data_IF_104515218297
#
_entry.id   IF_104515218297
#
_cell.length_a   1.000
_cell.length_b   1.000
_cell.length_c   1.000
_cell.angle_alpha   90.00
_cell.angle_beta   90.00
_cell.angle_gamma   90.00
#
_symmetry.space_group_name_H-M   'P 1'
#
loop_
_entity.id
_entity.type
_entity.pdbx_description
1 polymer ?
#
# COMPACT_ATOMS: atom_id res chain seq x y z
N UNK A 1 -95.98 -12.74 19.16
CA UNK A 1 -95.75 -12.37 17.83
C UNK A 1 -94.10 -12.54 18.00
N UNK A 2 -93.85 -13.87 17.07
CA UNK A 2 -92.22 -14.78 17.20
C UNK A 2 -91.72 -14.21 16.23
N UNK A 3 -90.59 -13.99 16.27
CA UNK A 3 -89.59 -13.09 15.21
C UNK A 3 -88.06 -14.15 15.64
N UNK A 4 -88.04 -14.91 14.39
CA UNK A 4 -87.15 -16.44 14.29
C UNK A 4 -85.44 -15.37 14.55
N UNK A 5 -84.96 -16.14 15.06
CA UNK A 5 -83.34 -15.80 14.44
C UNK A 5 -82.65 -16.91 13.44
N UNK A 6 -81.95 -15.97 12.48
CA UNK A 6 -81.38 -17.27 11.70
C UNK A 6 -79.92 -17.30 12.02
N UNK A 7 -79.28 -18.46 12.19
CA UNK A 7 -77.92 -18.72 12.82
C UNK A 7 -77.06 -18.52 11.30
N UNK A 8 -76.26 -17.44 10.62
CA UNK A 8 -75.39 -17.91 9.82
C UNK A 8 -73.95 -18.50 9.96
N UNK A 9 -73.77 -19.58 9.38
CA UNK A 9 -72.53 -19.74 9.60
C UNK A 9 -71.57 -19.45 8.61
N UNK A 10 -70.24 -18.91 8.93
CA UNK A 10 -69.04 -18.52 8.42
C UNK A 10 -67.91 -19.89 8.19
N UNK A 11 -67.87 -20.02 7.30
CA UNK A 11 -66.74 -21.03 6.77
C UNK A 11 -65.17 -20.27 7.27
N UNK A 12 -64.74 -20.64 8.25
CA UNK A 12 -63.03 -20.94 8.74
C UNK A 12 -62.36 -20.60 7.05
N UNK A 13 -61.49 -19.54 7.30
CA UNK A 13 -60.07 -19.00 6.27
C UNK A 13 -58.97 -19.69 7.13
N UNK A 14 -58.63 -20.76 7.04
CA UNK A 14 -57.14 -20.81 7.21
C UNK A 14 -56.06 -20.38 6.83
N UNK A 15 -55.54 -19.29 7.43
CA UNK A 15 -54.22 -18.36 7.23
C UNK A 15 -53.43 -19.63 6.94
N UNK A 16 -52.57 -19.93 5.45
CA UNK A 16 -51.74 -20.60 5.79
C UNK A 16 -50.49 -19.61 5.81
N UNK A 17 -49.69 -19.50 7.34
CA UNK A 17 -48.45 -18.85 7.13
C UNK A 17 -47.56 -19.17 6.04
N UNK A 18 -47.53 -17.98 5.48
CA UNK A 18 -46.30 -18.77 4.65
C UNK A 18 -44.50 -18.29 5.59
N UNK A 19 -43.96 -19.38 6.06
CA UNK A 19 -42.46 -19.28 6.13
C UNK A 19 -41.94 -18.89 5.21
N UNK A 20 -41.46 -17.20 5.59
CA UNK A 20 -40.19 -16.79 4.52
C UNK A 20 -39.07 -17.24 5.46
N UNK A 21 -38.27 -18.27 4.90
CA UNK A 21 -37.17 -18.56 5.25
C UNK A 21 -36.15 -17.10 4.68
N UNK A 22 -35.73 -16.53 5.62
CA UNK A 22 -34.62 -15.56 5.61
C UNK A 22 -33.47 -15.94 4.92
N UNK A 23 -33.70 -15.58 3.59
CA UNK A 23 -31.92 -16.23 2.88
C UNK A 23 -31.20 -15.21 3.76
N UNK A 24 -30.11 -15.79 4.18
CA UNK A 24 -28.88 -14.96 5.07
C UNK A 24 -28.49 -14.16 3.63
N UNK A 25 -28.48 -12.86 3.72
CA UNK A 25 -28.22 -12.14 2.69
C UNK A 25 -26.73 -12.39 2.30
N UNK A 26 -26.69 -13.34 1.50
CA UNK A 26 -24.92 -13.42 0.09
C UNK A 26 -25.08 -11.45 0.15
N UNK A 27 -24.27 -10.94 0.71
CA UNK A 27 -23.77 -10.01 0.18
C UNK A 27 -23.04 -9.70 -1.12
N UNK A 28 -23.54 -9.02 -1.83
CA UNK A 28 -22.96 -8.78 -3.56
C UNK A 28 -21.92 -9.24 -3.41
N UNK A 29 -21.18 -9.65 -4.13
CA UNK A 29 -19.21 -9.34 -4.63
C UNK A 29 -19.31 -8.32 -5.05
N UNK A 30 -17.80 -8.02 -4.05
CA UNK A 30 -16.96 -7.04 -4.33
C UNK A 30 -17.02 -6.78 -6.00
N UNK A 31 -17.07 -5.62 -7.11
CA UNK A 31 -16.90 -5.44 -8.46
C UNK A 31 -14.70 -5.77 -8.75
N UNK A 32 -14.64 -6.84 -9.55
CA UNK A 32 -13.52 -6.66 -9.56
C UNK A 32 -12.54 -5.71 -10.60
N UNK A 33 -11.49 -5.13 -9.86
CA UNK A 33 -10.93 -4.52 -10.68
C UNK A 33 -10.62 -4.63 -11.97
N UNK A 34 -11.08 -3.77 -13.30
CA UNK A 34 -10.72 -3.68 -14.58
C UNK A 34 -9.11 -3.71 -14.74
N UNK A 35 -8.70 -5.14 -15.55
CA UNK A 35 -7.02 -5.03 -15.69
C UNK A 35 -6.81 -4.27 -17.19
N UNK A 36 -6.35 -3.10 -17.78
CA UNK A 36 -6.12 -2.50 -18.27
C UNK A 36 -4.75 -2.58 -19.03
N UNK A 37 -4.52 -3.67 -20.24
CA UNK A 37 -3.05 -3.54 -20.78
C UNK A 37 -2.23 -2.38 -20.80
N UNK A 38 -0.85 -2.59 -20.53
CA UNK A 38 -0.07 -1.48 -20.82
C UNK A 38 1.37 -1.49 -19.96
N UNK A 39 2.78 -0.89 -20.59
CA UNK A 39 3.68 -1.17 -19.96
C UNK A 39 4.32 0.13 -19.27
N UNK A 40 4.63 0.52 -18.00
CA UNK A 40 5.32 1.59 -17.72
C UNK A 40 6.54 0.87 -17.76
N UNK A 41 7.60 2.12 -18.09
CA UNK A 41 8.80 2.36 -18.37
C UNK A 41 9.33 3.33 -17.01
N UNK A 42 9.90 3.09 -16.23
CA UNK A 42 10.65 3.03 -15.11
C UNK A 42 12.20 3.14 -14.94
N UNK A 43 12.38 4.38 -14.61
CA UNK A 43 13.87 4.96 -14.55
C UNK A 43 14.32 4.57 -13.34
N UNK A 44 14.86 3.55 -12.69
CA UNK A 44 15.07 2.95 -11.71
C UNK A 44 16.31 3.43 -11.33
N UNK A 45 16.84 4.09 -10.49
CA UNK A 45 18.08 4.32 -9.71
C UNK A 45 18.36 3.33 -8.33
N UNK A 46 19.53 2.57 -8.84
CA UNK A 46 20.36 1.97 -7.94
C UNK A 46 21.81 2.38 -7.38
N UNK A 47 22.39 1.46 -6.61
CA UNK A 47 23.05 1.44 -5.91
C UNK A 47 24.11 0.51 -5.32
N UNK A 48 25.91 0.12 -5.65
CA UNK A 48 26.12 -0.72 -5.39
C UNK A 48 27.69 -0.60 -5.25
N UNK A 49 28.18 -1.62 -3.93
CA UNK A 49 29.77 -1.39 -4.17
C UNK A 49 30.68 -1.82 -4.62
N UNK A 50 31.42 -1.26 -5.32
CA UNK A 50 32.35 -2.06 -6.60
C UNK A 50 33.61 -1.60 -5.67
N UNK A 51 33.73 -1.49 -4.35
CA UNK A 51 34.89 -1.70 -3.63
C UNK A 51 34.77 -0.51 -2.27
N UNK A 52 35.76 -1.13 -1.33
CA UNK A 52 35.58 -0.32 0.41
C UNK A 52 35.09 0.78 0.29
N UNK A 53 34.39 1.59 0.48
CA UNK A 53 33.92 2.88 0.19
C UNK A 53 33.28 3.56 -1.65
N UNK A 54 33.61 2.95 -2.28
CA UNK A 54 33.56 2.93 -3.30
C UNK A 54 31.99 2.71 -3.92
N UNK A 55 31.04 3.53 -3.44
CA UNK A 55 29.73 3.63 -4.37
C UNK A 55 29.40 3.90 -5.71
N UNK A 56 28.94 3.20 -6.44
CA UNK A 56 28.65 3.11 -8.54
C UNK A 56 27.04 3.25 -8.16
N UNK A 57 26.93 4.27 -8.61
CA UNK A 57 25.22 4.63 -8.75
C UNK A 57 24.73 4.35 -10.37
N UNK A 58 23.43 3.78 -10.52
CA UNK A 58 23.60 2.95 -11.95
C UNK A 58 22.24 3.40 -12.29
N UNK A 59 21.93 3.51 -13.41
CA UNK A 59 20.49 3.82 -13.73
C UNK A 59 20.31 2.63 -14.57
N UNK A 60 18.80 2.25 -14.77
CA UNK A 60 18.07 1.54 -15.56
C UNK A 60 16.81 1.43 -15.88
N UNK A 61 16.35 0.89 -16.67
CA UNK A 61 14.47 0.96 -17.08
C UNK A 61 14.43 -0.23 -16.85
N UNK A 62 13.30 0.05 -15.36
CA UNK A 62 12.34 -1.28 -15.62
C UNK A 62 11.09 -1.16 -16.40
N UNK A 63 10.42 -2.32 -16.87
CA UNK A 63 9.24 -2.53 -17.74
C UNK A 63 7.92 -3.25 -16.64
N UNK A 64 7.04 -2.47 -16.60
CA UNK A 64 6.63 -3.15 -15.47
C UNK A 64 4.94 -2.94 -15.93
N UNK A 65 4.21 -4.25 -15.96
CA UNK A 65 3.00 -4.52 -16.42
C UNK A 65 2.15 -3.37 -15.82
N UNK A 66 0.92 -2.87 -16.19
CA UNK A 66 0.03 -1.98 -15.33
C UNK A 66 -0.76 -2.53 -14.42
N UNK A 67 -1.27 -3.89 -15.41
CA UNK A 67 -2.47 -5.24 -14.34
C UNK A 67 -1.78 -5.54 -13.22
N UNK A 68 -0.08 -5.84 -13.33
CA UNK A 68 0.30 -6.52 -12.24
C UNK A 68 1.04 -5.89 -11.44
N UNK A 69 0.68 -4.28 -11.31
CA UNK A 69 1.53 -3.12 -10.37
C UNK A 69 0.28 -2.51 -9.14
N UNK A 70 0.92 -2.26 -8.51
CA UNK A 70 0.20 -1.69 -7.33
C UNK A 70 1.38 -0.44 -6.51
N UNK A 71 0.78 0.28 -6.33
CA UNK A 71 1.39 1.52 -5.87
C UNK A 71 0.53 1.22 -3.86
N UNK A 72 1.70 1.08 -2.86
CA UNK A 72 1.38 1.62 -1.66
C UNK A 72 1.62 2.78 -1.03
N UNK A 73 0.86 3.04 -0.35
CA UNK A 73 1.03 4.57 0.34
C UNK A 73 0.81 4.10 1.82
N UNK A 74 2.34 4.64 1.92
CA UNK A 74 2.48 4.21 3.91
C UNK A 74 2.73 5.44 4.78
N UNK A 75 1.27 5.50 5.55
CA UNK A 75 1.34 6.32 6.98
C UNK A 75 1.44 7.43 6.51
N UNK A 76 0.48 8.10 5.93
CA UNK A 76 -0.09 9.53 4.97
C UNK A 76 -1.06 9.79 5.98
N UNK A 77 -0.27 10.25 7.71
CA UNK A 77 -1.84 10.37 8.18
C UNK A 77 -1.86 12.16 8.28
N UNK A 78 -3.91 12.47 8.43
CA UNK A 78 -3.93 13.61 8.91
C UNK A 78 -3.15 14.47 9.95
N UNK A 79 -2.43 14.52 10.70
CA UNK A 79 -1.54 14.74 11.84
C UNK A 79 0.01 13.98 12.16
N UNK A 80 0.57 14.15 12.90
CA UNK A 80 1.58 13.74 13.56
C UNK A 80 1.40 14.49 15.05
N UNK A 81 2.56 13.47 16.39
CA UNK A 81 3.02 13.94 17.32
C UNK A 81 4.27 14.99 16.65
N UNK A 82 4.91 14.87 15.88
CA UNK A 82 6.06 15.81 15.09
C UNK A 82 5.53 16.84 14.33
N UNK A 83 5.31 18.18 14.66
CA UNK A 83 4.66 19.42 13.97
C UNK A 83 5.11 19.47 12.49
N UNK A 84 6.38 19.35 12.39
CA UNK A 84 7.29 19.75 11.31
C UNK A 84 6.97 18.21 10.13
N UNK A 85 7.35 16.90 10.77
CA UNK A 85 6.53 15.86 10.16
C UNK A 85 5.38 15.63 9.31
N UNK A 86 4.49 16.31 10.53
CA UNK A 86 3.11 16.52 9.55
C UNK A 86 2.65 17.89 8.48
N UNK A 87 3.23 19.12 8.77
CA UNK A 87 3.61 19.68 7.74
C UNK A 87 4.24 19.56 6.47
N UNK A 88 5.17 18.22 6.81
CA UNK A 88 6.27 17.73 5.36
C UNK A 88 4.95 16.68 4.62
N UNK A 89 3.92 15.99 5.56
CA UNK A 89 3.09 14.85 4.99
C UNK A 89 2.18 16.28 3.91
N UNK A 90 1.75 16.95 4.53
CA UNK A 90 0.54 17.92 4.01
C UNK A 90 1.26 18.34 2.97
N UNK A 91 2.47 19.02 2.84
CA UNK A 91 2.76 19.66 1.29
C UNK A 91 2.95 18.35 0.66
N UNK A 92 3.26 17.17 0.65
CA UNK A 92 3.26 16.13 -0.17
C UNK A 92 2.05 15.38 -0.92
N UNK A 93 1.13 15.70 0.16
CA UNK A 93 -0.23 14.64 -0.69
C UNK A 93 -0.70 15.03 -1.23
N UNK A 94 -0.90 16.43 -1.98
CA UNK A 94 -1.48 16.79 -3.41
C UNK A 94 -0.93 16.54 -4.02
N UNK A 95 0.44 16.57 -4.66
CA UNK A 95 1.09 15.76 -5.36
C UNK A 95 1.12 14.50 -5.71
N UNK A 96 1.31 13.63 -4.91
CA UNK A 96 0.89 12.41 -4.31
C UNK A 96 -0.43 12.01 -4.97
N UNK A 97 -1.44 12.96 -4.71
CA UNK A 97 -2.97 12.28 -5.07
C UNK A 97 -3.01 12.42 -6.32
N UNK A 98 -2.23 13.63 -6.69
CA UNK A 98 -2.37 13.60 -8.67
C UNK A 98 -1.90 12.76 -9.04
N UNK A 99 -0.47 12.43 -8.76
CA UNK A 99 0.00 11.01 -9.21
C UNK A 99 -0.54 9.57 -8.81
N UNK A 100 -1.24 9.09 -7.47
CA UNK A 100 -2.09 8.34 -7.74
C UNK A 100 -3.46 8.09 -8.52
N UNK A 101 -4.31 9.67 -8.73
CA UNK A 101 -5.20 9.62 -9.69
C UNK A 101 -4.50 9.17 -11.03
N UNK A 102 -3.92 9.92 -11.55
CA UNK A 102 -3.29 9.40 -12.96
C UNK A 102 -3.25 8.08 -12.96
N UNK A 103 -2.22 7.16 -12.23
CA UNK A 103 -1.65 6.12 -11.96
C UNK A 103 -2.98 4.93 -11.99
N UNK A 104 -3.62 5.44 -11.19
CA UNK A 104 -5.54 4.35 -11.48
C UNK A 104 -5.90 5.05 -12.07
N UNK A 105 -5.94 5.89 -13.28
CA UNK A 105 -6.54 5.86 -14.60
C UNK A 105 -5.99 5.36 -15.06
N UNK A 106 -5.16 5.09 -15.38
CA UNK A 106 -4.21 3.82 -16.05
C UNK A 106 -3.92 2.10 -16.01
N UNK A 107 -5.13 2.43 -14.89
CA UNK A 107 -5.37 0.87 -14.53
C UNK A 107 -4.34 0.38 -13.11
N UNK A 108 -3.51 1.04 -13.14
CA UNK A 108 -2.56 1.16 -11.57
C UNK A 108 -3.18 0.63 -10.05
N UNK A 109 -3.19 -0.44 -9.37
CA UNK A 109 -4.00 -1.03 -8.21
C UNK A 109 -3.25 -0.24 -7.05
N UNK A 110 -4.10 0.99 -6.92
CA UNK A 110 -3.83 1.39 -5.04
C UNK A 110 -4.02 0.89 -4.14
N UNK A 111 -2.89 1.03 -2.86
CA UNK A 111 -3.26 0.69 -1.67
C UNK A 111 -3.24 1.71 -0.58
N UNK A 112 -3.93 1.90 -0.12
CA UNK A 112 -3.94 2.88 0.95
C UNK A 112 -3.49 2.15 2.41
N UNK A 113 -2.66 2.71 3.24
CA UNK A 113 -1.70 1.76 4.16
C UNK A 113 -1.95 2.77 5.51
N UNK A 114 -2.35 3.12 6.02
CA UNK A 114 -2.56 4.28 6.85
C UNK A 114 -2.27 3.22 8.41
N UNK A 115 -1.61 3.19 8.80
CA UNK A 115 -1.60 2.39 10.42
C UNK A 115 -2.21 3.44 11.13
N UNK A 116 -2.78 2.16 12.43
CA UNK A 116 -3.63 2.35 13.54
C UNK A 116 -4.77 3.49 13.06
N UNK A 117 -5.31 3.68 11.71
CA UNK A 117 -6.66 3.70 11.61
C UNK A 117 -7.81 3.19 11.14
N UNK A 118 -7.49 2.20 11.11
CA UNK A 118 -8.40 0.91 10.22
C UNK A 118 -9.38 1.25 10.57
N UNK A 119 -10.02 1.58 11.73
CA UNK A 119 -11.44 2.42 12.48
C UNK A 119 -12.64 3.03 11.64
N UNK A 120 -11.90 3.95 11.37
CA UNK A 120 -12.01 5.14 10.25
C UNK A 120 -12.85 4.46 9.04
N UNK A 121 -12.10 3.52 8.27
CA UNK A 121 -12.39 2.43 7.06
C UNK A 121 -13.25 2.00 7.25
N UNK A 122 -13.53 1.17 8.43
CA UNK A 122 -14.76 0.10 8.49
C UNK A 122 -15.78 0.34 8.17
N UNK A 123 -16.33 -0.99 7.67
CA UNK A 123 -17.60 -1.14 6.05
C UNK A 123 -16.97 -0.54 4.57
N UNK A 124 -16.63 0.35 4.78
CA UNK A 124 -16.15 0.71 3.01
C UNK A 124 -15.92 -0.53 2.36
N UNK A 125 -16.64 0.04 1.46
CA UNK A 125 -16.08 -1.26 0.12
C UNK A 125 -14.45 -1.29 0.19
N UNK A 126 -13.63 -0.23 0.08
CA UNK A 126 -12.34 -0.56 -0.26
C UNK A 126 -11.52 -1.71 1.11
N UNK A 127 -12.13 -1.18 2.08
CA UNK A 127 -11.39 -1.56 3.24
C UNK A 127 -12.11 -3.57 3.65
N UNK A 128 -13.11 -3.42 3.21
CA UNK A 128 -13.71 -4.75 2.89
C UNK A 128 -13.37 -5.64 1.97
N UNK A 129 -12.58 -5.07 0.45
CA UNK A 129 -11.76 -5.69 -0.24
C UNK A 129 -10.92 -6.48 0.33
N UNK A 130 -10.17 -5.53 0.79
CA UNK A 130 -8.96 -6.37 1.74
C UNK A 130 -8.75 -7.37 2.51
N UNK A 131 -10.37 -7.08 3.55
CA UNK A 131 -10.64 -7.95 4.59
C UNK A 131 -10.91 -9.53 4.03
N UNK A 132 -11.48 -9.74 2.34
CA UNK A 132 -12.40 -10.44 1.81
C UNK A 132 -11.45 -11.43 1.10
N UNK A 133 -10.22 -10.69 0.48
CA UNK A 133 -9.00 -11.52 -0.74
C UNK A 133 -8.56 -12.62 0.28
N UNK A 134 -9.02 -13.91 -0.19
CA UNK A 134 -8.51 -15.64 -0.02
C UNK A 134 -7.26 -15.36 0.77
N UNK A 135 -7.11 -16.03 1.65
CA UNK A 135 -5.68 -16.80 2.10
C UNK A 135 -4.80 -16.54 1.17
N UNK A 136 -3.62 -16.65 1.21
CA UNK A 136 -2.52 -16.87 0.22
C UNK A 136 -1.44 -17.60 1.22
N UNK A 137 -1.08 -18.23 1.12
CA UNK A 137 0.49 -19.25 1.99
C UNK A 137 1.56 -18.01 0.90
N UNK A 138 2.56 -17.75 1.97
CA UNK A 138 3.51 -17.16 1.98
C UNK A 138 4.75 -18.10 2.03
N UNK A 139 6.14 -17.88 1.28
CA UNK A 139 7.43 -18.63 1.35
C UNK A 139 8.23 -18.76 2.95
N UNK A 140 7.44 -17.01 3.56
CA UNK A 140 8.04 -16.63 4.78
C UNK A 140 7.36 -16.42 5.43
N UNK A 141 7.53 -16.02 6.91
CA UNK A 141 6.51 -15.62 7.83
C UNK A 141 6.34 -14.37 7.52
N UNK A 142 5.04 -13.97 7.61
CA UNK A 142 4.85 -12.13 6.96
C UNK A 142 5.12 -11.18 8.38
N UNK A 143 5.74 -10.57 8.54
CA UNK A 143 5.81 -10.37 10.32
C UNK A 143 4.71 -9.02 10.49
N UNK A 144 4.60 -8.87 11.88
CA UNK A 144 3.93 -7.64 11.56
C UNK A 144 4.66 -6.15 12.00
N UNK A 145 6.36 -6.49 11.83
CA UNK A 145 7.23 -5.65 11.74
C UNK A 145 8.43 -6.42 11.23
N UNK A 146 9.04 -5.78 10.37
CA UNK A 146 10.28 -6.00 9.69
C UNK A 146 11.80 -5.28 9.73
N UNK A 147 11.71 -5.73 11.55
CA UNK A 147 13.03 -4.48 12.10
C UNK A 147 14.19 -4.58 11.12
N UNK A 148 15.01 -3.39 11.27
CA UNK A 148 16.11 -3.75 11.07
C UNK A 148 17.25 -4.85 11.02
N UNK A 149 18.01 -5.32 10.64
CA UNK A 149 19.22 -6.43 10.57
C UNK A 149 20.47 -5.67 11.19
N UNK A 150 20.43 -6.12 12.53
CA UNK A 150 21.52 -5.14 12.90
C UNK A 150 23.16 -5.37 12.27
N UNK A 151 23.29 -6.94 11.92
CA UNK A 151 24.37 -7.28 11.08
C UNK A 151 24.53 -7.10 10.01
N UNK A 152 23.24 -7.05 8.92
CA UNK A 152 23.10 -6.44 7.38
C UNK A 152 23.64 -4.80 7.40
N UNK A 153 22.40 -3.97 8.38
CA UNK A 153 22.29 -2.90 8.19
C UNK A 153 22.93 -2.15 9.56
N UNK A 154 24.43 -2.52 9.96
CA UNK A 154 25.22 -2.01 11.11
C UNK A 154 25.08 -0.31 11.17
N UNK A 155 25.68 -0.34 9.57
CA UNK A 155 25.86 1.88 9.47
C UNK A 155 24.41 2.19 8.73
N UNK A 156 23.75 2.42 9.57
CA UNK A 156 22.18 2.74 9.05
C UNK A 156 22.86 4.46 9.46
N UNK A 157 22.32 5.33 8.43
CA UNK A 157 23.43 6.12 7.85
C UNK A 157 22.50 7.65 8.78
N UNK A 158 21.91 7.44 9.76
CA UNK A 158 21.07 8.63 10.15
C UNK A 158 20.77 8.15 11.31
N UNK A 159 21.08 8.85 12.55
CA UNK A 159 20.75 8.29 13.98
C UNK A 159 19.25 8.85 14.59
N UNK A 160 18.42 7.52 14.62
CA UNK A 160 16.93 7.64 14.60
C UNK A 160 16.86 7.02 15.99
N UNK A 161 17.76 6.79 16.97
CA UNK A 161 17.51 6.31 18.46
C UNK A 161 16.90 7.29 18.72
N UNK A 162 16.50 8.34 19.13
CA UNK A 162 15.91 9.37 19.89
C UNK A 162 13.94 9.61 19.03
N UNK A 163 13.90 9.20 17.98
CA UNK A 163 12.54 9.03 17.32
C UNK A 163 12.53 10.19 16.34
N UNK A 164 13.60 10.68 15.91
CA UNK A 164 13.78 11.63 14.91
C UNK A 164 13.04 12.77 14.37
N UNK A 165 12.05 13.25 15.64
CA UNK A 165 11.53 14.33 15.19
C UNK A 165 12.41 15.92 15.33
N UNK A 166 12.05 16.89 14.79
CA UNK A 166 12.99 18.00 14.50
C UNK A 166 12.32 19.24 14.58
N UNK A 167 11.23 18.87 15.46
CA UNK A 167 10.49 19.87 15.94
C UNK A 167 11.04 21.11 17.01
N UNK A 168 11.25 22.16 17.02
CA UNK A 168 12.04 23.12 17.95
C UNK A 168 11.40 22.95 19.48
N UNK A 169 10.65 22.06 19.88
CA UNK A 169 10.43 21.88 21.37
C UNK A 169 9.57 20.67 21.16
N UNK A 170 10.18 19.73 21.44
CA UNK A 170 9.95 17.66 21.88
C UNK A 170 8.56 18.07 22.73
N UNK A 171 7.24 17.61 22.10
CA UNK A 171 6.32 16.89 22.98
C UNK A 171 6.49 15.96 23.40
N UNK A 172 5.81 15.42 24.47
CA UNK A 172 5.48 14.61 25.49
C UNK A 172 5.02 13.60 24.93
N UNK A 173 5.38 12.33 24.27
CA UNK A 173 4.89 11.39 23.33
C UNK A 173 4.45 10.54 24.38
N UNK A 174 3.64 10.53 25.61
CA UNK A 174 3.07 9.94 26.72
C UNK A 174 1.60 9.09 26.21
N UNK A 175 1.16 9.93 25.48
CA UNK A 175 -0.54 10.11 24.89
C UNK A 175 -0.86 8.99 23.72
N UNK A 176 -2.00 8.54 22.95
CA UNK A 176 -2.84 8.16 22.36
C UNK A 176 -2.17 8.69 20.81
N UNK A 177 -1.93 8.14 20.13
CA UNK A 177 -0.90 8.48 18.85
C UNK A 177 -2.36 9.69 18.03
N UNK A 178 -2.32 11.28 17.64
CA UNK A 178 -2.91 12.19 17.39
C UNK A 178 -4.06 11.80 15.87
N UNK A 179 -3.43 10.87 15.03
CA UNK A 179 -4.06 10.55 13.97
C UNK A 179 -5.18 9.63 13.81
N UNK A 180 -6.07 10.22 13.06
CA UNK A 180 -7.06 9.37 13.15
C UNK A 180 -7.69 8.22 11.57
N UNK A 181 -6.94 9.18 9.98
CA UNK A 181 -7.17 8.55 8.95
C UNK A 181 -5.75 9.22 8.34
N UNK A 182 -5.65 8.73 6.93
CA UNK A 182 -5.20 9.46 5.93
C UNK A 182 -5.37 10.86 5.70
N UNK A 183 -4.41 11.65 5.43
CA UNK A 183 -4.67 13.10 4.74
C UNK A 183 -5.53 13.08 3.84
N UNK A 184 -6.40 13.86 4.49
CA UNK A 184 -7.59 14.20 3.27
C UNK A 184 -7.48 14.64 1.92
N UNK A 185 -5.77 15.16 1.96
CA UNK A 185 -5.79 15.47 0.20
C UNK A 185 -5.72 13.77 -0.33
N UNK A 186 -5.38 13.06 0.27
CA UNK A 186 -5.39 11.78 -0.65
C UNK A 186 -6.76 11.15 -0.92
N UNK A 187 -7.51 10.27 -2.02
CA UNK A 187 -8.48 10.46 -2.29
C UNK A 187 -8.61 8.59 -2.47
N UNK A 188 -9.57 7.93 -1.53
CA UNK A 188 -9.70 6.40 -1.58
C UNK A 188 -11.02 6.51 -2.34
N UNK A 189 -11.01 5.89 -3.28
CA UNK A 189 -11.84 5.94 -4.27
C UNK A 189 -12.01 4.10 -5.35
N UNK A 190 -12.80 4.05 -5.62
CA UNK A 190 -13.16 3.21 -6.89
C UNK A 190 -12.33 1.54 -6.09
N UNK A 191 -11.25 1.44 -6.68
CA UNK A 191 -11.25 -0.12 -6.72
C UNK A 191 -9.86 -0.27 -5.79
N UNK A 192 -9.32 0.83 -4.88
CA UNK A 192 -8.85 1.21 -4.08
C UNK A 192 -8.64 -0.19 -3.11
N UNK A 193 -7.75 -0.13 -2.16
CA UNK A 193 -8.02 -0.80 -1.40
C UNK A 193 -7.30 -0.55 -0.16
N UNK A 194 -8.09 -0.89 1.90
CA UNK A 194 -7.00 -0.07 2.66
C UNK A 194 -6.83 -1.26 3.45
N UNK A 195 -5.53 -1.06 3.94
CA UNK A 195 -5.55 -1.97 4.72
C UNK A 195 -3.95 -1.62 5.09
N UNK A 196 -3.55 -1.96 6.70
CA UNK A 196 -2.03 -1.45 7.23
C UNK A 196 -1.51 -3.28 7.78
N UNK A 197 -2.31 -4.23 7.78
CA UNK A 197 -2.06 -5.52 7.77
C UNK A 197 -1.49 -5.87 6.62
N UNK A 198 -0.04 -6.28 7.11
CA UNK A 198 0.80 -6.84 5.98
C UNK A 198 0.35 -8.87 5.15
N UNK A 199 -0.35 -9.37 5.79
CA UNK A 199 -1.14 -10.64 5.42
C UNK A 199 -2.15 -10.33 4.51
N UNK A 200 -2.77 -9.12 4.87
CA UNK A 200 -4.58 -8.90 3.90
C UNK A 200 -3.40 -8.11 2.41
N UNK A 201 -3.02 -7.44 2.36
CA UNK A 201 -2.14 -6.59 1.54
C UNK A 201 -1.18 -7.86 0.68
N UNK A 202 -0.83 -8.73 1.18
CA UNK A 202 -0.61 -10.50 0.81
C UNK A 202 -1.49 -10.91 0.30
N UNK A 203 -2.49 -11.13 0.66
CA UNK A 203 -3.69 -11.80 -0.26
C UNK A 203 -3.77 -11.51 -1.14
N UNK A 204 -4.50 -9.92 -1.33
CA UNK A 204 -4.92 -8.88 -2.04
C UNK A 204 -4.20 -9.11 -2.90
N UNK A 205 -2.68 -8.59 -2.98
CA UNK A 205 -1.88 -8.88 -4.33
C UNK A 205 -1.80 -10.35 -4.74
N UNK A 206 -1.74 -11.17 -4.07
CA UNK A 206 -2.07 -12.70 -4.70
C UNK A 206 -3.11 -12.80 -5.72
N UNK A 207 -4.58 -12.11 -5.25
CA UNK A 207 -5.18 -12.37 -5.45
C UNK A 207 -5.36 -11.82 -6.97
N UNK A 208 -5.03 -10.45 -6.83
CA UNK A 208 -5.00 -9.42 -8.32
C UNK A 208 -4.20 -9.64 -9.32
N UNK A 209 -2.99 -10.48 -8.66
CA UNK A 209 -1.79 -10.96 -9.79
C UNK A 209 -0.65 -10.00 -9.68
N UNK A 210 -0.70 -9.27 -8.71
CA UNK A 210 0.52 -8.03 -8.37
C UNK A 210 1.44 -9.04 -8.23
N UNK A 211 2.85 -8.27 -8.78
CA UNK A 211 4.01 -9.13 -8.81
C UNK A 211 4.94 -7.53 -8.22
N UNK A 212 4.55 -6.18 -8.83
CA UNK A 212 5.27 -5.53 -8.76
C UNK A 212 4.50 -4.09 -8.03
N UNK A 213 5.77 -3.61 -7.00
CA UNK A 213 5.24 -2.75 -5.94
C UNK A 213 5.68 -1.48 -5.76
N UNK A 214 5.16 -0.28 -6.11
CA UNK A 214 5.69 0.80 -5.83
C UNK A 214 5.27 1.36 -4.23
N UNK A 215 6.44 1.80 -3.22
CA UNK A 215 6.01 2.58 -2.27
C UNK A 215 6.52 3.47 -2.07
N UNK A 216 5.54 4.71 -1.35
CA UNK A 216 5.63 6.25 -1.40
C UNK A 216 5.16 6.53 -0.15
N UNK A 217 5.70 7.13 0.79
CA UNK A 217 4.71 7.74 1.84
C UNK A 217 5.69 7.89 2.89
N UNK A 218 5.16 7.89 4.03
CA UNK A 218 6.30 8.11 5.31
C UNK A 218 6.02 7.03 6.32
N UNK A 219 7.35 6.87 7.63
CA UNK A 219 8.42 7.80 7.37
C UNK A 219 9.75 6.73 6.56
N UNK A 220 10.38 7.35 5.69
CA UNK A 220 11.37 6.37 4.79
C UNK A 220 11.96 5.17 5.54
N UNK A 221 13.01 5.74 6.55
CA UNK A 221 13.88 5.10 7.86
C UNK A 221 13.05 4.15 8.76
N UNK A 222 11.74 4.38 8.27
CA UNK A 222 10.76 3.71 10.07
C UNK A 222 9.80 3.16 8.95
N UNK A 223 8.36 3.50 9.09
CA UNK A 223 7.36 2.74 8.40
C UNK A 223 7.62 2.28 6.61
N UNK A 224 8.27 3.00 5.97
CA UNK A 224 8.41 2.49 4.69
C UNK A 224 9.03 1.27 4.59
N UNK A 225 9.89 1.04 5.60
CA UNK A 225 11.35 0.50 5.51
C UNK A 225 10.59 -0.73 6.13
N UNK A 226 10.22 -1.02 7.57
CA UNK A 226 9.35 -1.62 8.87
C UNK A 226 8.29 -2.11 9.07
N UNK A 227 7.59 -1.49 7.89
CA UNK A 227 5.54 -1.94 8.42
C UNK A 227 6.01 -3.98 7.79
N UNK A 228 4.93 -4.32 8.29
CA UNK A 228 4.57 -5.52 7.11
C UNK A 228 4.53 -5.80 5.63
N UNK A 229 3.96 -4.44 4.92
CA UNK A 229 4.05 -4.23 4.05
C UNK A 229 5.10 -3.26 3.04
N UNK A 230 6.34 -2.87 3.71
CA UNK A 230 6.97 -2.09 3.86
C UNK A 230 8.55 -2.41 2.95
N UNK A 231 9.39 -1.74 2.95
CA UNK A 231 10.21 -2.65 1.60
C UNK A 231 10.96 -3.91 2.03
N UNK A 232 11.61 -4.14 2.99
CA UNK A 232 11.95 -5.25 3.61
C UNK A 232 10.76 -6.42 3.14
N UNK A 233 9.82 -5.90 3.86
CA UNK A 233 8.85 -7.21 3.96
C UNK A 233 8.50 -7.87 2.13
N UNK A 234 8.46 -6.66 1.67
CA UNK A 234 7.42 -7.20 0.36
C UNK A 234 8.76 -7.40 -0.68
N UNK A 235 9.99 -6.74 -0.40
CA UNK A 235 11.34 -7.57 -0.92
C UNK A 235 11.56 -9.21 -0.48
N UNK A 236 11.74 -9.46 0.59
CA UNK A 236 12.10 -10.73 1.08
C UNK A 236 10.71 -11.86 0.53
N UNK A 237 9.34 -11.04 0.23
CA UNK A 237 7.98 -12.18 -0.12
C UNK A 237 8.72 -12.24 -2.03
N UNK A 238 9.39 -11.71 -2.69
CA UNK A 238 9.48 -12.06 -3.59
C UNK A 238 8.83 -10.66 -4.85
N UNK A 239 8.18 -9.53 -3.82
CA UNK A 239 7.67 -8.85 -4.79
C UNK A 239 9.22 -8.05 -5.65
N UNK A 240 8.43 -7.01 -6.97
CA UNK A 240 10.04 -6.13 -7.81
C UNK A 240 9.42 -5.14 -6.76
N UNK A 241 10.17 -4.73 -6.01
CA UNK A 241 10.17 -3.55 -5.11
C UNK A 241 10.65 -2.21 -6.07
N UNK A 242 9.99 -0.79 -5.44
CA UNK A 242 10.72 0.50 -5.85
C UNK A 242 10.37 1.20 -4.83
N UNK A 243 11.60 2.41 -4.17
CA UNK A 243 10.55 3.29 -3.18
C UNK A 243 10.57 4.75 -4.45
N UNK A 244 8.86 5.49 -4.32
CA UNK A 244 9.00 6.63 -4.76
C UNK A 244 9.88 7.77 -4.41
N UNK A 245 10.94 7.83 -4.80
CA UNK A 245 12.31 8.64 -3.93
C UNK A 245 11.50 10.40 -3.74
N UNK A 246 10.82 11.05 -4.51
CA UNK A 246 9.99 11.99 -4.29
C UNK A 246 8.80 12.04 -3.79
N UNK A 247 8.49 11.07 -3.20
CA UNK A 247 7.27 11.09 -2.46
C UNK A 247 7.20 10.44 -1.23
N UNK A 248 8.49 10.74 -0.20
CA UNK A 248 8.44 9.95 0.77
C UNK A 248 9.70 10.95 1.62
N UNK A 249 9.62 10.71 2.91
CA UNK A 249 10.24 11.97 3.80
C UNK A 249 10.89 10.84 4.84
N UNK A 250 12.40 11.21 5.65
CA UNK A 250 12.60 10.29 6.81
C UNK A 250 12.22 11.01 7.83
N UNK A 251 11.98 10.48 9.09
CA UNK A 251 11.99 10.85 10.58
C UNK A 251 13.35 11.33 10.80
N UNK A 252 14.12 12.33 10.60
CA UNK A 252 15.02 12.67 11.19
C UNK A 252 14.96 13.85 11.39
N UNK A 253 16.26 14.18 12.76
CA UNK A 253 16.41 15.42 13.05
C UNK A 253 18.46 16.09 13.00
N UNK A 254 18.27 16.89 12.38
CA UNK A 254 19.58 17.53 11.85
C UNK A 254 20.50 17.93 13.01
N UNK A 255 19.88 18.21 14.32
CA UNK A 255 20.46 17.74 15.67
C UNK A 255 21.31 16.52 15.91
N UNK A 256 20.77 15.47 15.14
CA UNK A 256 21.64 13.96 15.44
C UNK A 256 22.81 13.90 14.43
N UNK A 257 23.23 12.56 14.32
CA UNK A 257 24.21 12.30 13.81
C UNK A 257 23.16 12.19 12.09
N UNK A 258 23.77 12.22 11.49
CA UNK A 258 25.14 12.74 10.59
C UNK A 258 25.23 14.63 10.35
N UNK A 259 24.43 14.92 11.41
CA UNK A 259 24.53 16.25 11.46
C UNK A 259 24.51 17.21 10.32
N UNK A 260 23.46 16.89 8.96
CA UNK A 260 22.49 17.27 7.82
C UNK A 260 21.67 17.94 7.79
N UNK A 261 21.52 18.47 6.76
CA UNK A 261 20.05 19.49 6.74
C UNK A 261 18.90 17.86 6.74
N UNK A 262 17.94 18.33 7.13
CA UNK A 262 17.00 17.41 7.37
C UNK A 262 16.43 16.53 5.88
N UNK A 263 16.42 17.16 4.31
CA UNK A 263 16.12 16.45 3.23
C UNK A 263 17.53 15.97 2.95
N UNK A 264 19.20 16.36 3.19
CA UNK A 264 19.92 15.51 2.66
C UNK A 264 19.78 14.05 4.01
N UNK A 265 19.29 14.00 4.94
CA UNK A 265 18.97 12.97 5.75
C UNK A 265 17.98 12.24 5.05
N UNK A 266 17.06 12.61 4.91
CA UNK A 266 16.03 11.61 3.75
C UNK A 266 17.31 11.20 2.52
N UNK A 267 17.92 12.17 1.64
CA UNK A 267 18.69 11.48 0.90
C UNK A 267 19.60 10.29 1.17
N UNK A 268 20.06 10.62 2.21
CA UNK A 268 21.21 9.22 2.96
C UNK A 268 20.28 8.10 3.25
N UNK A 269 18.72 7.86 3.50
CA UNK A 269 18.20 6.88 3.96
C UNK A 269 17.91 6.57 2.47
N UNK A 270 17.34 7.11 1.58
CA UNK A 270 16.80 6.34 -0.08
C UNK A 270 18.13 6.17 -0.22
N UNK A 271 19.81 6.81 -0.26
CA UNK A 271 20.79 5.95 -0.45
C UNK A 271 21.10 4.53 -0.23
N UNK A 272 20.40 4.48 0.88
CA UNK A 272 20.74 3.19 1.83
C UNK A 272 19.86 2.18 1.49
N UNK A 273 18.87 2.69 0.80
CA UNK A 273 17.56 1.52 0.38
C UNK A 273 17.89 0.92 -1.07
N UNK A 274 18.37 1.88 -2.09
CA UNK A 274 19.02 1.83 -2.91
C UNK A 274 20.01 1.10 -3.12
N UNK A 275 21.15 0.86 -1.84
CA UNK A 275 22.24 -0.07 -1.98
C UNK A 275 21.54 -1.52 -1.11
N UNK A 276 20.54 -1.63 -0.24
CA UNK A 276 20.81 -2.54 0.09
C UNK A 276 19.12 -3.49 -0.25
N UNK A 277 18.46 -2.64 -0.67
CA UNK A 277 16.58 -3.15 -0.45
C UNK A 277 16.14 -3.31 -2.09
N UNK A 278 15.90 -2.19 -2.84
CA UNK A 278 15.21 -1.99 -3.99
C UNK A 278 15.66 -0.55 -4.52
N UNK A 279 15.87 -0.84 -5.86
CA UNK A 279 15.88 0.73 -6.50
C UNK A 279 14.91 1.92 -6.39
N UNK A 280 15.52 2.98 -6.47
CA UNK A 280 14.41 3.97 -6.68
C UNK A 280 13.96 4.91 -7.70
N UNK A 281 12.64 5.16 -8.13
CA UNK A 281 12.14 6.23 -9.32
C UNK A 281 11.51 7.34 -8.58
N UNK A 282 11.36 8.27 -9.88
CA UNK A 282 10.77 9.03 -9.71
C UNK A 282 9.17 9.15 -9.67
N UNK A 283 8.20 10.15 -9.34
CA UNK A 283 6.73 9.77 -9.03
C UNK A 283 5.89 10.11 -10.99
N UNK A 284 6.77 10.75 -11.30
CA UNK A 284 6.69 10.78 -13.00
C UNK A 284 6.61 9.65 -13.75
N UNK A 285 7.05 8.88 -13.98
CA UNK A 285 7.36 7.62 -14.09
C UNK A 285 6.42 6.50 -14.00
N UNK A 286 5.23 6.68 -12.71
CA UNK A 286 4.09 5.94 -12.56
C UNK A 286 2.65 6.61 -13.58
N UNK A 287 3.03 7.77 -13.85
CA UNK A 287 2.08 8.13 -14.70
C UNK A 287 1.90 8.15 -16.10
N UNK A 288 3.26 7.54 -16.46
CA UNK A 288 3.58 6.86 -18.30
C UNK A 288 3.04 5.45 -18.30
N UNK A 289 2.24 5.16 -19.28
CA UNK A 289 2.09 4.45 -19.81
C UNK A 289 2.02 3.96 -21.29
N UNK A 290 2.88 3.03 -21.94
CA UNK A 290 2.65 2.75 -23.15
C UNK A 290 1.27 2.11 -23.39
N UNK A 291 0.64 2.32 -23.89
CA UNK A 291 -1.01 1.44 -24.24
C UNK A 291 -0.67 0.62 -25.27
N UNK A 292 -1.46 -0.62 -24.83
CA UNK A 292 -1.90 -1.85 -25.71
C UNK A 292 -0.67 -2.40 -26.47
N UNK A 293 0.60 -2.26 -25.43
CA UNK A 293 1.63 -3.39 -25.73
C UNK A 293 1.17 -4.65 -24.45
N UNK A 294 0.55 -5.40 -24.93
CA UNK A 294 0.09 -7.13 -24.65
C UNK A 294 1.69 -7.03 -24.20
N UNK A 295 2.43 -7.64 -23.41
CA UNK A 295 3.63 -8.96 -23.49
C UNK A 295 3.80 -9.80 -24.07
N UNK A 296 4.64 -10.15 -25.22
CA UNK A 296 4.62 -11.27 -25.67
C UNK A 296 4.10 -12.99 -24.98
N UNK A 297 2.73 -12.71 -25.12
CA UNK A 297 2.45 -14.30 -24.60
C UNK A 297 3.85 -15.14 -24.82
N UNK A 298 4.03 -15.95 -23.52
CA UNK A 298 4.93 -16.85 -23.50
C UNK A 298 5.19 -17.91 -25.26
N UNK A 299 5.29 -17.57 -25.86
CA UNK A 299 5.49 -18.55 -27.82
C UNK A 299 5.72 -20.11 -26.53
N UNK A 300 4.57 -20.97 -26.71
CA UNK A 300 4.79 -22.21 -26.27
C UNK A 300 6.02 -22.86 -27.03
N UNK A 301 6.57 -23.36 -26.41
CA UNK A 301 7.72 -24.80 -26.51
C UNK A 301 7.46 -25.71 -27.27
N UNK A 302 6.77 -25.28 -28.63
CA UNK A 302 6.79 -26.73 -29.81
C UNK A 302 7.81 -27.33 -29.56
N UNK A 303 7.96 -28.43 -28.79
CA UNK A 303 8.87 -29.74 -29.15
C UNK A 303 8.60 -29.97 -30.56
N UNK A 304 9.85 -30.17 -31.19
CA UNK A 304 9.76 -30.80 -32.68
C UNK A 304 10.13 -32.51 -32.37
N UNK A 305 8.20 -32.84 -32.86
CA UNK A 305 8.38 -34.59 -32.96
C UNK A 305 10.08 -35.19 -33.57
N UNK A 306 10.88 -35.55 -32.87
CA UNK A 306 11.94 -36.33 -33.56
C UNK A 306 11.07 -37.97 -34.81
N UNK A 307 11.41 -37.69 -35.64
CA UNK A 307 11.29 -38.54 -36.60
C UNK A 307 12.26 -39.82 -36.47
#
# INVERSE_FOLDING_TARGET
MRRRSFLGMLPGAMAVAASQTLESGREAPLPNRPRVPGIMALRARGRSEESPGRVRVSERVLRWEVAQTAIIICDMWDTHTCNLSAQRVAAMAPRMNQVISASRSLGVMIIHAPSDTMKYYEGIPQRLRMQRAPVASSSIPILTRCPRDSAEERNFPIDDTAGGCDDPILKDETGPYPWTRENPALDVVGFDGVSENGQEIYNFCKQEGISNVALMGVHTNICVLNRSFGLRQMTQLGFQAVLVRDLTDAMYDPRTRPFVSHARGTELVIEHIESRWCPSILSDDLTRVIAGTDSPSKLSSAHPARA
#
